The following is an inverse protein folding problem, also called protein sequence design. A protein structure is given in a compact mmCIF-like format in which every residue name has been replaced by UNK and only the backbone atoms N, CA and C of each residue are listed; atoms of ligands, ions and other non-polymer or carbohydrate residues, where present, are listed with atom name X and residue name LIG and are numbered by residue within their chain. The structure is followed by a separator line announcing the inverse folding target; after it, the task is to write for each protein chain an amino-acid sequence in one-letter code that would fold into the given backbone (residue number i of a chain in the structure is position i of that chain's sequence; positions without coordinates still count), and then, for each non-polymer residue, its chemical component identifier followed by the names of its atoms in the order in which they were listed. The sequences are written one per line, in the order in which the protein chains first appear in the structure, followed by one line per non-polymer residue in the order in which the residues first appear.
data_IF_030574692778
#
_entry.id   IF_030574692778
#
_cell.length_a   1.000
_cell.length_b   1.000
_cell.length_c   1.000
_cell.angle_alpha   90.00
_cell.angle_beta   90.00
_cell.angle_gamma   90.00
#
_symmetry.space_group_name_H-M   'P 1'
#
loop_
_entity.id
_entity.type
_entity.pdbx_description
1 polymer ?
#
# COMPACT_ATOMS: atom_id res chain seq x y z
N UNK A 1 7.33 12.07 -12.89
CA UNK A 1 5.94 11.71 -12.54
C UNK A 1 5.82 10.36 -12.54
N UNK A 2 5.60 9.43 -11.89
CA UNK A 2 5.01 7.52 -11.75
C UNK A 2 3.81 8.04 -12.67
N UNK A 3 4.06 7.43 -14.31
CA UNK A 3 2.26 6.59 -14.92
C UNK A 3 2.38 5.50 -14.94
N UNK A 4 1.03 5.26 -14.33
CA UNK A 4 0.85 3.80 -14.64
C UNK A 4 0.84 3.41 -16.17
N UNK A 5 0.90 1.88 -16.32
CA UNK A 5 1.02 1.30 -17.57
C UNK A 5 0.03 -0.01 -17.38
N UNK A 6 -0.23 -0.09 -16.28
CA UNK A 6 -1.30 -1.26 -16.56
C UNK A 6 -1.80 -1.35 -15.14
N UNK A 7 -3.23 -2.52 -14.98
CA UNK A 7 -3.79 -3.22 -13.59
C UNK A 7 -3.09 -4.22 -13.78
N UNK A 8 -3.17 -4.53 -12.04
CA UNK A 8 -3.27 -6.05 -11.62
C UNK A 8 -4.13 -6.40 -11.16
N UNK A 9 -5.19 -7.61 -11.29
CA UNK A 9 -6.02 -7.87 -10.31
C UNK A 9 -5.94 -9.37 -9.26
N UNK A 10 -5.26 -9.40 -8.00
CA UNK A 10 -5.16 -10.52 -7.38
C UNK A 10 -6.80 -10.89 -7.13
N UNK A 11 -7.57 -10.27 -7.02
CA UNK A 11 -9.10 -10.80 -6.98
C UNK A 11 -9.41 -12.14 -7.62
N UNK A 12 -8.53 -11.71 -9.07
CA UNK A 12 -9.02 -13.14 -10.32
C UNK A 12 -8.55 -14.32 -9.48
N UNK A 13 -6.90 -14.34 -8.98
CA UNK A 13 -6.23 -15.29 -8.93
C UNK A 13 -7.22 -15.90 -7.39
N UNK A 14 -7.64 -15.47 -6.39
CA UNK A 14 -8.38 -15.97 -5.12
C UNK A 14 -9.56 -16.81 -5.98
N UNK A 15 -10.24 -15.69 -6.58
CA UNK A 15 -11.63 -16.39 -7.40
C UNK A 15 -11.49 -17.92 -8.33
N UNK A 16 -10.27 -17.87 -9.07
CA UNK A 16 -9.65 -19.36 -9.85
C UNK A 16 -9.84 -20.29 -8.92
N UNK A 17 -9.17 -20.04 -7.43
CA UNK A 17 -9.41 -20.99 -6.40
C UNK A 17 -10.42 -21.35 -5.84
N UNK A 18 -11.67 -20.97 -6.48
CA UNK A 18 -12.65 -20.79 -5.10
C UNK A 18 -12.95 -20.16 -3.75
N UNK A 19 -12.19 -19.39 -3.69
CA UNK A 19 -12.02 -18.15 -2.63
C UNK A 19 -12.95 -17.13 -2.74
N UNK A 20 -13.06 -16.66 -3.61
CA UNK A 20 -14.08 -15.59 -3.53
C UNK A 20 -15.29 -16.00 -4.75
N UNK A 21 -16.41 -16.22 -4.49
CA UNK A 21 -17.53 -16.49 -5.41
C UNK A 21 -18.16 -16.21 -6.40
N UNK A 22 -18.23 -15.33 -7.29
CA UNK A 22 -19.29 -15.09 -7.84
C UNK A 22 -20.77 -15.18 -8.69
N UNK A 23 -21.37 -14.15 -8.79
CA UNK A 23 -22.73 -14.71 -9.49
C UNK A 23 -22.57 -14.57 -10.88
N UNK A 24 -23.29 -14.98 -11.94
CA UNK A 24 -23.03 -14.79 -13.51
C UNK A 24 -23.12 -13.07 -13.63
N UNK A 25 -23.48 -12.37 -13.08
CA UNK A 25 -22.74 -10.64 -13.43
C UNK A 25 -21.95 -10.36 -13.05
N UNK A 26 -20.80 -11.18 -12.22
CA UNK A 26 -19.69 -10.68 -11.07
C UNK A 26 -20.08 -10.10 -9.85
N UNK A 27 -20.69 -10.48 -9.45
CA UNK A 27 -21.46 -9.94 -8.21
C UNK A 27 -20.66 -10.68 -7.08
N UNK A 28 -20.45 -10.26 -6.13
CA UNK A 28 -19.31 -10.74 -4.99
C UNK A 28 -20.30 -11.84 -4.48
N UNK A 29 -20.85 -13.00 -4.37
CA UNK A 29 -21.64 -13.72 -3.16
C UNK A 29 -20.82 -14.24 -1.88
N UNK A 30 -19.89 -14.70 -1.78
CA UNK A 30 -19.06 -14.99 -0.54
C UNK A 30 -17.64 -14.75 -0.83
N UNK A 31 -16.81 -14.46 0.53
CA UNK A 31 -15.30 -14.54 0.04
C UNK A 31 -14.81 -15.06 1.66
N UNK A 32 -13.80 -15.53 1.07
CA UNK A 32 -12.90 -16.20 2.31
C UNK A 32 -11.68 -15.16 2.11
N UNK A 33 -10.70 -14.59 1.47
CA UNK A 33 -10.07 -13.67 1.08
C UNK A 33 -10.33 -12.85 0.06
N UNK A 34 -10.00 -11.20 0.52
CA UNK A 34 -10.48 -10.21 -0.49
C UNK A 34 -8.98 -9.15 -0.65
N UNK A 35 -8.70 -9.07 -1.57
CA UNK A 35 -7.79 -7.80 -1.68
C UNK A 35 -8.02 -6.61 -2.17
N UNK A 36 -7.96 -5.83 -0.71
CA UNK A 36 -8.30 -4.18 -1.23
C UNK A 36 -7.67 -3.65 -1.60
N UNK A 37 -7.86 -2.54 -2.50
CA UNK A 37 -6.41 -2.04 -3.21
C UNK A 37 -6.65 -0.68 -2.46
N UNK A 38 -4.62 -0.49 -2.65
CA UNK A 38 -4.50 1.10 -2.41
C UNK A 38 -3.45 1.08 -3.00
N UNK A 39 -3.57 2.08 -4.38
CA UNK A 39 -3.03 2.30 -5.21
C UNK A 39 -1.88 1.00 -6.01
N UNK A 40 -0.64 1.52 -5.87
CA UNK A 40 0.24 0.77 -5.91
C UNK A 40 0.39 -0.67 -4.78
N UNK A 41 -0.60 -0.54 -3.63
CA UNK A 41 -0.32 -1.84 -3.20
C UNK A 41 -2.10 -2.33 -2.66
N UNK A 42 -1.69 -3.31 -2.33
CA UNK A 42 -3.17 -4.61 -2.15
C UNK A 42 -2.63 -5.07 -0.95
N UNK A 43 -3.88 -4.43 0.28
CA UNK A 43 -4.21 -5.13 1.49
C UNK A 43 -5.07 -6.07 1.33
N UNK A 44 -4.51 -7.60 2.07
CA UNK A 44 -5.32 -8.92 1.58
C UNK A 44 -5.71 -8.99 3.44
N UNK A 45 -7.07 -9.52 3.29
CA UNK A 45 -8.00 -9.79 4.60
C UNK A 45 -8.36 -11.47 4.37
N UNK A 46 -8.21 -12.08 5.45
CA UNK A 46 -9.15 -13.37 5.31
C UNK A 46 -10.61 -12.86 6.19
N UNK A 47 -11.31 -13.62 5.69
CA UNK A 47 -12.26 -13.35 6.04
C UNK A 47 -12.76 -13.95 7.67
N UNK A 48 -11.93 -15.20 7.60
CA UNK A 48 -12.19 -16.03 9.17
C UNK A 48 -10.34 -16.50 9.22
N UNK A 49 -9.92 -15.82 9.99
CA UNK A 49 -8.60 -15.50 10.68
C UNK A 49 -8.28 -17.17 10.68
N UNK A 50 -8.97 -17.82 11.50
CA UNK A 50 -9.08 -19.14 12.31
C UNK A 50 -9.15 -20.53 11.03
N UNK A 51 -9.26 -20.16 10.19
CA UNK A 51 -9.27 -21.35 8.94
C UNK A 51 -8.02 -21.71 7.97
N UNK A 52 -7.29 -22.04 8.77
CA UNK A 52 -6.05 -22.71 8.52
C UNK A 52 -5.60 -23.33 6.50
N UNK A 53 -6.41 -23.91 6.63
CA UNK A 53 -7.24 -24.58 4.89
C UNK A 53 -6.73 -23.33 3.94
N UNK A 54 -8.25 -22.26 4.19
CA UNK A 54 -7.78 -21.19 3.50
C UNK A 54 -6.87 -20.31 3.25
N UNK A 55 -5.73 -19.74 4.43
CA UNK A 55 -4.93 -19.63 4.56
C UNK A 55 -3.44 -19.90 4.39
N UNK A 56 -3.49 -21.27 4.47
CA UNK A 56 -2.38 -21.99 3.81
C UNK A 56 -2.41 -22.04 1.78
N UNK A 57 -3.94 -22.09 1.34
CA UNK A 57 -4.52 -21.73 -0.08
C UNK A 57 -3.59 -20.08 -0.82
N UNK A 58 -4.10 -19.25 0.72
CA UNK A 58 -3.62 -17.33 0.55
C UNK A 58 -2.49 -18.06 0.19
N UNK A 59 -1.75 -17.77 0.54
CA UNK A 59 -0.06 -18.24 1.38
C UNK A 59 0.60 -18.47 0.04
N UNK A 60 0.12 -19.88 -0.59
CA UNK A 60 0.96 -20.62 -1.58
C UNK A 60 0.46 -20.08 -3.09
N UNK A 61 -0.96 -18.48 -2.97
CA UNK A 61 -0.74 -18.32 -4.38
C UNK A 61 0.23 -17.24 -4.08
N UNK A 62 0.24 -16.24 -2.66
CA UNK A 62 0.96 -15.09 -2.61
C UNK A 62 2.48 -15.57 -2.60
N UNK A 63 3.18 -16.83 -2.39
CA UNK A 63 4.47 -17.40 -2.70
C UNK A 63 5.13 -17.60 -4.31
N UNK A 64 3.42 -18.27 -5.09
CA UNK A 64 3.81 -17.88 -6.41
C UNK A 64 3.58 -16.45 -7.17
N UNK A 65 3.08 -15.63 -6.83
CA UNK A 65 2.96 -14.17 -7.01
C UNK A 65 4.54 -13.55 -7.20
N UNK A 66 4.91 -13.52 -6.06
CA UNK A 66 5.71 -13.06 -5.39
C UNK A 66 7.33 -13.74 -6.64
N UNK A 67 7.26 -15.05 -6.47
CA UNK A 67 8.80 -15.63 -6.70
C UNK A 67 8.26 -15.21 -8.99
N UNK A 68 7.46 -14.98 -9.29
CA UNK A 68 7.48 -14.77 -10.86
C UNK A 68 6.88 -13.07 -10.96
N UNK A 69 7.82 -12.81 -11.74
CA UNK A 69 8.00 -11.21 -12.21
C UNK A 69 7.11 -11.01 -12.85
N UNK A 70 6.27 -11.80 -13.57
CA UNK A 70 5.45 -11.86 -14.64
C UNK A 70 4.07 -11.04 -13.87
N UNK A 71 3.96 -11.12 -12.66
CA UNK A 71 2.51 -11.02 -11.67
C UNK A 71 2.89 -9.02 -11.75
N UNK A 72 4.27 -8.60 -11.68
CA UNK A 72 4.15 -7.46 -11.47
C UNK A 72 4.16 -7.12 -9.86
N UNK A 73 5.00 -8.25 -8.89
CA UNK A 73 4.53 -7.63 -7.87
C UNK A 73 6.37 -7.84 -7.21
N UNK A 74 6.17 -7.06 -6.55
CA UNK A 74 7.87 -6.56 -6.26
C UNK A 74 7.97 -6.86 -4.33
N UNK A 75 7.03 -6.87 -3.64
CA UNK A 75 7.15 -7.38 -2.67
C UNK A 75 5.43 -8.12 -2.01
N UNK A 76 5.78 -9.00 -1.17
CA UNK A 76 4.86 -9.87 -0.66
C UNK A 76 5.29 -9.90 0.89
N UNK A 77 4.43 -9.28 1.86
CA UNK A 77 4.64 -9.26 3.31
C UNK A 77 3.27 -9.59 4.41
N UNK A 78 3.63 -10.48 5.67
CA UNK A 78 2.11 -10.43 6.48
C UNK A 78 1.49 -9.05 6.65
N UNK A 79 0.90 -8.82 7.76
CA UNK A 79 0.63 -7.72 7.79
C UNK A 79 1.55 -7.77 8.98
N UNK A 80 1.75 -8.17 10.06
CA UNK A 80 2.55 -7.74 11.07
C UNK A 80 3.99 -7.40 10.30
N UNK A 81 4.63 -7.77 9.60
CA UNK A 81 5.90 -7.09 8.72
C UNK A 81 5.61 -6.13 8.68
N UNK A 82 4.26 -6.12 7.06
CA UNK A 82 4.41 -4.29 6.87
C UNK A 82 3.76 -3.65 8.40
N UNK A 83 3.31 -3.90 9.11
CA UNK A 83 2.98 -2.98 10.44
C UNK A 83 4.49 -2.58 11.02
N UNK A 84 5.40 -3.64 11.08
CA UNK A 84 6.73 -3.80 12.40
C UNK A 84 7.74 -2.56 11.17
N UNK A 85 7.92 -2.60 9.93
CA UNK A 85 9.12 -2.54 9.53
C UNK A 85 8.57 -1.11 8.22
N UNK A 86 7.33 -0.70 8.09
CA UNK A 86 6.97 0.14 7.07
C UNK A 86 5.53 1.29 7.86
N UNK A 87 4.99 0.86 9.32
CA UNK A 87 3.84 1.42 9.97
C UNK A 87 2.91 1.04 8.98
N UNK A 88 2.34 0.10 8.42
CA UNK A 88 1.46 -0.21 7.67
C UNK A 88 0.41 -0.50 8.07
N UNK A 89 -0.87 -0.90 7.74
CA UNK A 89 -2.19 -0.65 8.46
C UNK A 89 -2.32 -1.85 9.35
N UNK A 90 -2.95 -1.93 10.44
CA UNK A 90 -3.19 -2.31 11.48
C UNK A 90 -3.63 -4.14 11.32
N UNK A 91 -4.86 -3.99 10.27
CA UNK A 91 -5.58 -5.28 10.09
C UNK A 91 -5.59 -5.74 8.72
N UNK A 92 -4.50 -5.85 8.33
CA UNK A 92 -4.63 -6.44 7.45
C UNK A 92 -3.73 -8.29 7.16
N UNK A 93 -4.27 -9.19 6.86
CA UNK A 93 -3.62 -10.74 7.03
C UNK A 93 -2.59 -10.48 6.42
N UNK A 94 -2.29 -10.02 5.40
CA UNK A 94 -1.10 -9.65 4.22
C UNK A 94 -1.46 -8.35 3.27
N UNK A 95 0.10 -7.88 3.09
CA UNK A 95 -0.10 -6.94 1.83
C UNK A 95 0.53 -7.25 0.94
N UNK A 96 0.96 -6.98 -0.58
CA UNK A 96 1.12 -6.81 -1.67
C UNK A 96 1.58 -5.86 -2.20
N UNK A 97 2.74 -5.38 -2.39
CA UNK A 97 3.87 -4.45 -3.04
C UNK A 97 3.56 -4.23 -4.99
N UNK A 98 2.85 -3.77 -5.41
CA UNK A 98 3.18 -3.86 -7.00
C UNK A 98 4.45 -3.56 -7.45
N UNK A 99 4.80 -3.72 -8.67
CA UNK A 99 6.13 -2.98 -9.41
C UNK A 99 5.89 -1.48 -9.84
N UNK A 100 6.58 -0.62 -9.63
CA UNK A 100 5.92 0.69 -10.09
C UNK A 100 5.47 0.92 -11.43
N UNK A 101 3.89 1.40 -11.85
CA UNK A 101 3.28 1.74 -12.58
C UNK A 101 2.42 0.81 -13.16
N UNK A 102 1.96 -0.60 -12.10
CA UNK A 102 1.04 -0.70 -11.86
C UNK A 102 0.36 -1.06 -11.01
N UNK A 103 -0.95 -0.79 -11.10
CA UNK A 103 -1.99 -0.31 -10.32
C UNK A 103 -2.69 -1.62 -9.74
N UNK A 104 -2.77 -1.91 -8.27
CA UNK A 104 -3.49 -2.90 -7.52
C UNK A 104 -5.30 -2.76 -7.73
N UNK A 105 -6.00 -3.54 -8.26
CA UNK A 105 -7.48 -3.45 -9.39
C UNK A 105 -8.46 -4.66 -8.07
N UNK A 106 -9.58 -4.60 -7.79
CA UNK A 106 -10.22 -5.58 -6.98
C UNK A 106 -11.13 -6.52 -7.82
N UNK A 107 -11.28 -6.05 -9.16
CA UNK A 107 -12.16 -7.34 -9.58
C UNK A 107 -11.46 -8.20 -9.69
N UNK A 108 -12.91 -9.27 -9.47
CA UNK A 108 -12.44 -10.53 -9.00
C UNK A 108 -12.87 -11.71 -10.01
N UNK A 109 -13.11 -10.90 -11.22
CA UNK A 109 -13.01 -11.67 -12.53
C UNK A 109 -12.65 -11.24 -13.77
N UNK A 110 -12.07 -12.08 -14.69
CA UNK A 110 -11.82 -11.08 -15.94
C UNK A 110 -10.13 -11.52 -15.79
N UNK A 111 -8.94 -11.21 -16.48
CA UNK A 111 -7.70 -11.11 -16.84
C UNK A 111 -6.70 -10.68 -15.13
N UNK A 112 -5.88 -11.34 -14.67
CA UNK A 112 -4.98 -10.82 -13.76
C UNK A 112 -4.30 -9.62 -14.47
N UNK A 113 -3.70 -9.52 -15.35
CA UNK A 113 -2.93 -8.41 -15.65
C UNK A 113 -3.71 -7.61 -16.87
N UNK A 114 -3.93 -6.43 -16.98
CA UNK A 114 -4.31 -5.63 -17.85
C UNK A 114 -3.25 -4.62 -18.26
N UNK A 115 -2.68 -3.92 -19.46
CA UNK A 115 -1.76 -3.55 -20.30
C UNK A 115 -2.56 -2.00 -20.45
N UNK A 116 -3.95 -1.73 -20.60
CA UNK A 116 -4.51 -0.43 -20.85
C UNK A 116 -5.06 -0.02 -19.39
N UNK A 117 -3.93 0.60 -18.41
CA UNK A 117 -4.43 1.47 -17.19
C UNK A 117 -5.55 1.97 -17.21
N UNK A 118 -6.34 1.64 -15.79
CA UNK A 118 -7.78 2.20 -15.43
C UNK A 118 -7.87 3.42 -15.73
N UNK A 119 -6.51 3.89 -14.75
CA UNK A 119 -6.22 5.62 -14.19
C UNK A 119 -4.81 5.49 -14.88
N UNK A 120 -4.39 6.70 -15.25
CA UNK A 120 -3.06 7.25 -16.01
C UNK A 120 -2.06 7.69 -15.40
N UNK A 121 -2.60 8.07 -13.65
CA UNK A 121 -2.05 8.69 -13.02
C UNK A 121 -2.69 8.03 -11.26
N UNK A 122 -1.66 7.48 -10.60
CA UNK A 122 -1.91 7.39 -9.24
C UNK A 122 -0.62 6.78 -8.04
N UNK A 123 -1.68 7.40 -6.72
CA UNK A 123 -0.65 7.35 -5.33
C UNK A 123 -0.53 5.88 -4.54
N UNK A 124 -0.02 5.80 -3.39
CA UNK A 124 0.10 4.30 -2.88
C UNK A 124 0.94 3.58 -3.24
N UNK A 125 1.83 4.04 -4.11
CA UNK A 125 3.07 3.34 -4.31
C UNK A 125 4.15 2.72 -3.24
N UNK A 126 5.17 2.63 -3.33
CA UNK A 126 6.01 1.91 -2.02
C UNK A 126 6.88 3.71 -1.81
N UNK A 127 6.89 3.79 -0.48
CA UNK A 127 7.05 5.34 -0.07
C UNK A 127 8.52 5.61 -0.50
N UNK A 128 9.50 4.51 -0.53
CA UNK A 128 10.72 4.99 -1.27
C UNK A 128 10.92 5.51 -2.82
N UNK A 129 9.98 5.73 -3.52
CA UNK A 129 10.16 6.05 -4.68
C UNK A 129 9.87 7.48 -4.52
N UNK A 130 10.63 8.16 -5.59
CA UNK A 130 10.89 9.60 -5.71
C UNK A 130 9.39 9.96 -6.07
N UNK A 131 8.88 9.49 -6.72
CA UNK A 131 7.21 10.09 -6.73
C UNK A 131 6.76 10.39 -6.03
N UNK A 132 6.77 9.21 -5.12
CA UNK A 132 5.70 9.11 -3.97
C UNK A 132 5.89 10.70 -2.61
N UNK A 133 7.12 11.24 -2.65
CA UNK A 133 7.83 12.17 -1.94
C UNK A 133 6.92 13.66 -2.50
N UNK A 134 6.80 13.84 -0.79
CA UNK A 134 5.78 15.49 -0.77
C UNK A 134 6.52 16.27 -0.20
N UNK A 135 6.62 17.74 -0.95
CA UNK A 135 6.78 18.77 -0.43
C UNK A 135 6.53 19.30 0.31
N UNK A 136 7.57 19.93 1.43
CA UNK A 136 6.80 21.17 2.64
C UNK A 136 7.51 22.47 2.36
N UNK A 137 7.02 23.70 2.13
CA UNK A 137 7.52 24.76 2.30
C UNK A 137 7.01 25.51 3.53
N UNK A 138 7.74 26.36 4.34
CA UNK A 138 7.90 27.04 5.58
C UNK A 138 7.92 28.60 5.41
N UNK A 139 6.95 29.66 5.79
CA UNK A 139 7.08 30.72 6.11
C UNK A 139 7.43 31.61 7.02
N UNK A 140 7.56 32.12 7.69
CA UNK A 140 7.12 32.94 9.13
C UNK A 140 7.98 33.51 10.00
N UNK A 141 7.05 34.41 10.66
CA UNK A 141 8.41 35.20 11.67
C UNK A 141 9.39 34.84 12.60
N UNK A 142 9.66 33.50 12.66
CA UNK A 142 10.24 32.76 13.25
C UNK A 142 11.06 31.52 12.63
N UNK A 143 10.72 31.26 11.31
CA UNK A 143 11.20 30.37 10.79
C UNK A 143 12.83 30.77 9.78
N UNK A 144 13.90 29.92 10.00
CA UNK A 144 14.73 30.17 9.09
C UNK A 144 14.98 30.75 7.77
N UNK A 145 15.41 31.42 7.40
CA UNK A 145 15.82 32.21 6.28
C UNK A 145 16.47 31.13 5.36
N UNK A 146 16.20 30.77 4.06
CA UNK A 146 17.41 30.23 3.44
C UNK A 146 17.13 28.51 4.30
N UNK A 147 17.27 28.10 5.15
CA UNK A 147 17.34 26.61 5.30
C UNK A 147 16.81 25.41 4.58
N UNK A 148 17.50 24.88 3.90
CA UNK A 148 17.39 23.66 3.68
C UNK A 148 17.46 22.33 4.82
N UNK A 149 16.25 22.12 5.08
CA UNK A 149 15.70 20.92 5.75
C UNK A 149 16.22 19.38 5.35
N UNK A 150 16.64 19.39 4.08
CA UNK A 150 16.64 18.08 3.18
C UNK A 150 14.96 16.76 3.52
N UNK A 151 15.58 15.84 3.19
CA UNK A 151 14.78 14.82 3.39
C UNK A 151 14.65 14.77 4.80
N UNK A 152 13.22 14.82 4.86
CA UNK A 152 12.65 13.79 6.52
C UNK A 152 11.65 13.20 6.41
N UNK A 153 11.32 12.46 7.46
CA UNK A 153 9.65 11.67 7.45
C UNK A 153 8.51 12.91 8.03
N UNK A 154 6.88 12.25 7.13
CA UNK A 154 6.11 12.99 7.38
C UNK A 154 5.70 13.23 8.98
N UNK A 155 6.27 12.32 9.85
CA UNK A 155 5.66 12.32 11.45
C UNK A 155 6.82 13.36 11.91
N UNK A 156 7.50 13.78 11.31
CA UNK A 156 8.46 15.34 12.05
C UNK A 156 8.02 16.44 11.52
N UNK A 157 6.88 16.75 10.94
CA UNK A 157 6.07 17.73 10.72
C UNK A 157 5.26 18.71 11.69
N UNK A 158 4.62 17.43 12.10
CA UNK A 158 4.25 18.12 13.73
C UNK A 158 4.87 18.21 15.06
N UNK A 159 6.10 17.58 15.61
CA UNK A 159 6.93 18.32 16.39
C UNK A 159 7.28 19.39 15.65
N UNK A 160 8.08 19.14 14.75
CA UNK A 160 8.47 20.85 14.59
C UNK A 160 7.58 22.03 14.02
N UNK A 161 6.47 21.99 13.81
CA UNK A 161 5.48 23.01 14.13
C UNK A 161 5.31 23.09 15.40
N UNK A 162 5.38 22.47 16.30
CA UNK A 162 4.53 22.64 17.41
C UNK A 162 5.94 23.62 18.36
N UNK A 163 7.39 23.32 17.70
CA UNK A 163 8.67 24.04 18.49
C UNK A 163 8.46 25.36 18.12
N UNK A 164 7.79 25.56 16.70
CA UNK A 164 7.27 27.02 16.28
C UNK A 164 7.06 28.17 17.23
N UNK A 165 6.20 27.19 17.40
CA UNK A 165 4.34 27.16 18.53
C UNK A 165 4.77 27.86 19.34
N UNK A 166 6.19 27.32 20.13
CA UNK A 166 6.61 27.22 21.84
C UNK A 166 5.87 26.05 22.34
N UNK A 167 5.76 24.97 21.95
CA UNK A 167 5.47 24.14 23.13
C UNK A 167 6.25 22.60 21.86
N UNK A 168 6.55 21.97 22.94
CA UNK A 168 6.86 20.28 22.41
C UNK A 168 6.05 19.52 22.57
N UNK A 169 6.18 18.51 21.39
CA UNK A 169 5.52 17.19 21.71
C UNK A 169 6.23 16.23 22.51
N UNK A 170 5.21 15.72 23.62
CA UNK A 170 6.11 14.88 24.01
C UNK A 170 5.13 12.87 23.67
N UNK A 171 6.01 11.76 23.62
CA UNK A 171 5.15 10.39 23.27
C UNK A 171 4.74 10.63 21.76
N UNK A 172 5.74 11.00 20.94
CA UNK A 172 5.21 11.22 19.00
C UNK A 172 6.84 10.45 18.55
N UNK A 173 5.88 9.73 17.90
CA UNK A 173 7.43 9.42 16.71
C UNK A 173 8.07 9.91 16.12
N UNK A 174 7.65 11.15 15.48
CA UNK A 174 8.55 12.50 14.85
C UNK A 174 9.25 12.92 15.82
N UNK A 175 10.29 13.82 15.02
CA UNK A 175 11.24 14.82 15.42
C UNK A 175 11.29 15.85 15.02
N UNK A 176 11.57 17.13 16.21
CA UNK A 176 11.90 18.30 15.30
C UNK A 176 12.91 18.73 14.72
N UNK A 177 12.46 19.15 13.57
CA UNK A 177 13.67 18.93 12.52
C UNK A 177 14.81 20.71 12.32
N UNK A 178 14.11 21.70 13.33
CA UNK A 178 14.17 23.08 13.31
C UNK A 178 14.91 24.00 14.37
N UNK A 179 15.49 22.79 15.27
CA UNK A 179 16.42 22.65 16.34
C UNK A 179 17.71 23.62 15.65
#
# INVERSE_FOLDING_TARGET
MLDNIGDINPNVLFAKEGLIKVDEKGNVLSWDVWCQRMGGAGYIKLNDNSNIDIRNKVEKILEEIQMDKNYKIMDVMTGLNAKVSRNGMYNADYVIISEPGYEVRENPIGTYIINSPTQMAQHGYVEELYDMKAVLFLKGREIPVNKDLGEFDLIDIAPTLANIMGFEMNDVDGINRIK
#
